data_IF_137923261667
#
_entry.id   IF_137923261667
#
_cell.length_a   1.000
_cell.length_b   1.000
_cell.length_c   1.000
_cell.angle_alpha   90.00
_cell.angle_beta   90.00
_cell.angle_gamma   90.00
#
_symmetry.space_group_name_H-M   'P 1'
#
loop_
_entity.id
_entity.type
_entity.pdbx_description
1 polymer ?
#
# COMPACT_ATOMS: atom_id res chain seq x y z
N UNK A 1 2.14 5.17 -13.69
CA UNK A 1 1.05 4.88 -12.77
C UNK A 1 0.99 3.47 -12.48
N UNK A 2 0.55 3.13 -11.14
CA UNK A 2 0.84 1.85 -11.22
C UNK A 2 -0.24 0.88 -11.94
N UNK A 3 0.12 0.03 -12.54
CA UNK A 3 -0.91 -0.75 -13.44
C UNK A 3 -1.53 -1.97 -12.54
N UNK A 4 -2.43 -2.69 -12.81
CA UNK A 4 -3.03 -3.95 -12.46
C UNK A 4 -2.18 -5.36 -12.55
N UNK A 5 -1.46 -4.97 -13.82
CA UNK A 5 -0.39 -5.76 -14.23
C UNK A 5 0.87 -6.11 -13.13
N UNK A 6 1.40 -4.99 -12.02
CA UNK A 6 2.32 -4.98 -11.98
C UNK A 6 2.04 -5.32 -10.32
N UNK A 7 1.17 -5.64 -10.16
CA UNK A 7 0.81 -6.45 -8.71
C UNK A 7 0.52 -8.04 -9.14
N UNK A 8 0.07 -8.28 -9.76
CA UNK A 8 -0.19 -9.51 -11.06
C UNK A 8 1.22 -10.46 -11.59
N UNK A 9 2.02 -9.36 -12.24
CA UNK A 9 3.70 -10.03 -12.48
C UNK A 9 4.60 -10.07 -11.09
N UNK A 10 4.31 -9.00 -9.74
CA UNK A 10 5.72 -9.20 -9.34
C UNK A 10 6.57 -7.80 -8.98
N UNK A 11 5.65 -7.38 -10.03
CA UNK A 11 6.86 -5.70 -10.24
C UNK A 11 6.71 -5.23 -9.13
N UNK A 12 6.04 -5.12 -8.59
CA UNK A 12 5.30 -4.54 -7.33
C UNK A 12 6.34 -5.11 -6.25
N UNK A 13 6.60 -5.76 -5.89
CA UNK A 13 7.33 -6.70 -4.88
C UNK A 13 8.83 -6.25 -5.53
N UNK A 14 9.16 -6.82 -6.57
CA UNK A 14 10.38 -5.96 -7.16
C UNK A 14 11.02 -4.34 -6.84
N UNK A 15 9.73 -4.06 -6.71
CA UNK A 15 10.00 -2.30 -6.88
C UNK A 15 10.22 -2.31 -5.55
N UNK A 16 9.36 -2.68 -4.51
CA UNK A 16 9.53 -2.62 -3.20
C UNK A 16 10.73 -2.81 -2.70
N UNK A 17 11.17 -4.10 -2.92
CA UNK A 17 12.69 -4.45 -2.47
C UNK A 17 13.68 -3.60 -3.12
N UNK A 18 13.77 -3.31 -4.36
CA UNK A 18 14.86 -2.60 -4.65
C UNK A 18 14.92 -0.73 -4.01
N UNK A 19 13.73 -0.50 -3.61
CA UNK A 19 13.92 0.95 -2.65
C UNK A 19 13.88 0.77 -1.47
N UNK A 20 14.57 -1.01 -0.76
CA UNK A 20 14.63 -1.36 0.40
C UNK A 20 16.35 -1.31 0.69
N UNK A 21 16.80 -1.80 -1.27
CA UNK A 21 18.03 -1.64 -0.78
C UNK A 21 18.80 -0.08 -1.36
N UNK A 22 17.68 0.75 -1.76
CA UNK A 22 18.43 2.22 -1.61
C UNK A 22 18.21 2.23 -0.02
N UNK A 23 17.48 2.71 0.41
CA UNK A 23 17.27 2.92 1.48
C UNK A 23 18.40 2.78 2.76
N UNK A 24 18.61 1.26 2.66
CA UNK A 24 20.01 0.78 3.14
C UNK A 24 21.58 1.31 3.32
N UNK A 25 21.23 2.07 2.10
CA UNK A 25 22.65 3.12 2.02
C UNK A 25 22.20 4.49 2.34
N UNK A 26 21.17 4.98 2.26
CA UNK A 26 20.59 6.71 2.05
C UNK A 26 22.00 7.00 3.56
N UNK A 27 21.82 6.62 4.34
CA UNK A 27 22.85 7.36 5.58
C UNK A 27 24.81 6.88 5.23
N UNK A 28 24.60 6.59 4.22
CA UNK A 28 26.20 6.64 3.31
C UNK A 28 26.70 7.38 2.58
N UNK A 29 28.33 7.39 2.25
CA UNK A 29 28.86 8.09 1.72
C UNK A 29 27.98 8.44 0.10
N UNK A 30 27.25 7.87 -0.34
CA UNK A 30 26.70 7.58 -1.53
C UNK A 30 25.24 8.47 -1.11
N UNK A 31 25.16 8.71 0.08
CA UNK A 31 23.45 9.09 0.54
C UNK A 31 22.33 10.12 0.12
N UNK A 32 23.48 11.34 -0.61
CA UNK A 32 22.91 12.02 -1.39
C UNK A 32 22.17 11.50 -2.96
N UNK A 33 23.34 10.86 -3.61
CA UNK A 33 22.71 10.07 -4.93
C UNK A 33 21.72 9.60 -4.92
N UNK A 34 21.19 8.17 -3.71
CA UNK A 34 20.55 7.55 -3.10
C UNK A 34 19.29 8.04 -2.84
N UNK A 35 19.23 9.53 -2.32
CA UNK A 35 18.30 10.22 -2.13
C UNK A 35 17.70 10.97 -3.51
N UNK A 36 18.51 11.40 -4.22
CA UNK A 36 17.96 11.88 -5.38
C UNK A 36 17.44 10.60 -6.61
N UNK A 37 17.90 9.79 -6.37
CA UNK A 37 17.04 8.74 -7.29
C UNK A 37 15.92 8.30 -6.30
N UNK A 38 15.86 7.89 -5.24
CA UNK A 38 14.73 7.85 -4.68
C UNK A 38 13.33 8.84 -4.61
N UNK A 39 13.98 10.00 -4.73
CA UNK A 39 13.20 11.20 -5.03
C UNK A 39 12.93 11.28 -6.48
N UNK A 40 13.39 10.95 -7.79
CA UNK A 40 12.89 10.99 -8.96
C UNK A 40 11.67 9.69 -8.62
N UNK A 41 12.28 8.82 -7.97
CA UNK A 41 11.14 7.42 -8.66
C UNK A 41 9.95 7.71 -8.15
N UNK A 42 10.07 8.20 -6.68
CA UNK A 42 8.03 8.82 -6.47
C UNK A 42 7.66 10.10 -6.44
N UNK A 43 8.47 10.66 -7.27
CA UNK A 43 8.00 11.81 -8.13
C UNK A 43 6.45 11.70 -8.31
N UNK A 44 5.50 12.33 -7.60
CA UNK A 44 3.85 12.10 -8.01
C UNK A 44 3.44 11.00 -7.24
N UNK A 45 4.36 10.29 -6.03
CA UNK A 45 3.58 9.11 -5.87
C UNK A 45 2.70 9.80 -4.40
N UNK A 46 2.25 10.90 -4.23
CA UNK A 46 1.56 11.11 -3.35
C UNK A 46 -0.19 11.44 -3.92
N UNK A 47 -0.38 11.18 -4.99
CA UNK A 47 -1.09 11.06 -6.01
C UNK A 47 -1.61 9.69 -5.69
N UNK A 48 -1.17 8.89 -5.59
CA UNK A 48 -0.92 7.75 -5.52
C UNK A 48 -1.23 6.92 -4.25
N UNK A 49 -0.71 7.51 -3.49
CA UNK A 49 -0.94 7.17 -2.13
C UNK A 49 -1.64 8.19 -0.74
N UNK A 50 -2.56 7.78 -0.18
CA UNK A 50 -3.16 8.98 0.88
C UNK A 50 -3.39 8.04 2.18
N UNK A 51 -3.31 8.62 3.01
CA UNK A 51 -4.08 8.28 4.20
C UNK A 51 -5.90 8.46 4.39
N UNK A 52 -6.24 7.39 5.04
CA UNK A 52 -7.41 7.14 5.35
C UNK A 52 -7.97 6.75 6.35
N UNK A 53 -9.37 7.06 6.92
CA UNK A 53 -9.77 7.13 8.23
C UNK A 53 -11.16 5.77 7.69
N UNK A 54 -10.94 4.96 9.10
CA UNK A 54 -12.41 3.86 9.01
C UNK A 54 -13.30 4.50 7.96
N UNK A 55 -14.22 5.08 8.07
CA UNK A 55 -15.23 5.93 7.41
C UNK A 55 -15.20 6.04 5.86
N UNK A 56 -13.82 6.38 5.57
CA UNK A 56 -13.53 6.21 4.28
C UNK A 56 -13.05 4.95 3.61
N UNK A 57 -12.37 4.15 4.35
CA UNK A 57 -12.46 2.74 3.91
C UNK A 57 -14.17 1.57 3.77
N UNK A 58 -14.87 2.04 4.93
CA UNK A 58 -16.21 1.53 5.09
C UNK A 58 -16.67 2.07 3.79
N UNK A 59 -16.94 3.07 3.30
CA UNK A 59 -17.83 3.67 2.08
C UNK A 59 -16.79 3.56 0.68
N UNK A 60 -15.56 2.52 0.84
CA UNK A 60 -14.39 2.37 -0.32
C UNK A 60 -15.39 0.80 -0.36
N UNK A 61 -15.24 -0.02 0.44
CA UNK A 61 -15.91 -1.63 0.66
C UNK A 61 -17.19 -1.55 0.35
N UNK A 62 -18.47 -0.58 0.88
CA UNK A 62 -19.63 -0.99 0.21
C UNK A 62 -19.91 -0.35 -1.14
N UNK A 63 -19.15 0.21 -1.68
CA UNK A 63 -19.49 0.41 -3.17
C UNK A 63 -18.14 -0.48 -4.20
N UNK A 64 -17.77 -1.47 -3.36
CA UNK A 64 -16.55 -2.10 -4.59
C UNK A 64 -17.62 -3.36 -4.51
N UNK A 65 -17.54 -3.82 -5.67
CA UNK A 65 -18.16 -5.14 -6.25
C UNK A 65 -17.23 -6.08 -6.17
N UNK A 66 -16.21 -6.52 -6.19
CA UNK A 66 -15.47 -7.85 -5.61
C UNK A 66 -14.22 -7.63 -4.54
N UNK A 67 -14.70 -7.82 -3.59
CA UNK A 67 -13.57 -8.20 -2.33
C UNK A 67 -12.37 -9.13 -2.10
N UNK A 68 -11.73 -9.14 -1.66
CA UNK A 68 -10.16 -10.17 -2.19
C UNK A 68 -9.76 -9.33 -0.25
N UNK A 69 -8.82 -10.57 0.04
CA UNK A 69 -8.33 -10.16 1.38
C UNK A 69 -6.60 -11.23 0.97
N UNK A 70 -5.89 -10.27 1.19
CA UNK A 70 -4.04 -11.19 1.23
C UNK A 70 -2.90 -10.54 2.03
N UNK A 71 -1.89 -10.87 2.03
CA UNK A 71 -0.82 -10.51 2.27
C UNK A 71 -0.45 -9.19 1.75
N UNK A 72 0.28 -8.13 2.19
CA UNK A 72 0.64 -6.92 2.21
C UNK A 72 2.20 -7.35 1.19
N UNK A 73 2.70 -6.60 0.11
CA UNK A 73 3.71 -6.65 -0.10
C UNK A 73 5.26 -6.45 0.51
N UNK A 74 5.09 -5.42 1.50
CA UNK A 74 6.21 -5.22 2.67
C UNK A 74 6.03 -7.00 3.18
N UNK A 75 5.00 -7.45 3.80
CA UNK A 75 5.21 -8.73 4.51
C UNK A 75 5.85 -9.84 3.43
N UNK A 76 5.77 -10.18 2.21
CA UNK A 76 6.70 -10.56 1.50
C UNK A 76 8.03 -10.78 1.33
N UNK A 77 8.37 -9.00 1.78
CA UNK A 77 10.28 -8.82 1.85
C UNK A 77 10.16 -8.97 3.63
N UNK A 78 9.68 -9.09 4.66
CA UNK A 78 9.72 -8.59 5.82
C UNK A 78 9.01 -9.49 6.35
N UNK A 79 9.19 -10.75 6.34
CA UNK A 79 8.77 -11.87 7.06
C UNK A 79 9.17 -11.34 8.62
N UNK A 80 9.66 -11.03 9.51
CA UNK A 80 9.98 -10.47 10.57
C UNK A 80 9.55 -9.45 11.52
N UNK A 81 8.30 -8.73 10.58
CA UNK A 81 7.60 -7.61 11.03
C UNK A 81 6.97 -8.48 12.30
N UNK A 82 6.78 -7.53 12.83
CA UNK A 82 6.50 -8.16 14.60
C UNK A 82 5.18 -7.84 14.88
N UNK A 83 4.41 -6.98 13.21
CA UNK A 83 2.72 -6.86 13.65
C UNK A 83 1.68 -6.82 12.37
N UNK A 84 2.28 -8.44 12.05
CA UNK A 84 1.91 -8.86 10.47
C UNK A 84 0.32 -8.39 10.41
N UNK A 85 -0.38 -7.85 9.41
CA UNK A 85 -1.88 -7.65 8.92
C UNK A 85 -1.89 -7.95 7.35
N UNK A 86 -2.84 -7.99 7.27
CA UNK A 86 -3.54 -8.52 5.29
C UNK A 86 -3.83 -6.89 5.31
N UNK A 87 -3.95 -6.78 3.94
CA UNK A 87 -4.88 -5.90 3.19
C UNK A 87 -6.16 -6.30 2.84
N UNK A 88 -6.77 -5.52 2.03
CA UNK A 88 -7.89 -5.45 1.50
C UNK A 88 -7.60 -4.90 0.11
N UNK A 89 -8.24 -5.54 -0.75
CA UNK A 89 -8.29 -5.22 -2.60
C UNK A 89 -9.74 -5.38 -2.69
N UNK A 90 -10.13 -4.37 -3.59
CA UNK A 90 -10.70 -3.92 -4.38
C UNK A 90 -11.05 -4.23 -5.88
N UNK A 91 -12.15 -4.45 -6.51
CA UNK A 91 -12.56 -4.54 -7.80
C UNK A 91 -11.68 -4.89 -8.76
N UNK A 92 -11.31 -4.85 -10.08
CA UNK A 92 -10.24 -5.28 -10.65
C UNK A 92 -8.87 -5.59 -9.88
N UNK A 93 -8.46 -5.21 -9.21
CA UNK A 93 -7.64 -6.20 -8.53
C UNK A 93 -7.38 -6.76 -7.68
N UNK A 94 -8.94 -7.16 -6.94
CA UNK A 94 -9.37 -8.25 -6.18
C UNK A 94 -9.22 -9.52 -7.12
N UNK A 95 -10.04 -9.33 -8.40
CA UNK A 95 -9.77 -10.27 -9.48
C UNK A 95 -8.70 -11.07 -9.63
N UNK A 96 -8.13 -9.47 -10.34
CA UNK A 96 -6.82 -10.30 -10.80
C UNK A 96 -5.59 -10.67 -9.44
N UNK A 97 -5.88 -10.51 -8.52
CA UNK A 97 -4.91 -11.39 -7.11
C UNK A 97 -5.71 -12.62 -6.86
N UNK A 98 -7.12 -12.79 -7.03
CA UNK A 98 -7.68 -13.73 -6.54
C UNK A 98 -7.22 -15.04 -7.76
N UNK A 99 -7.42 -14.73 -9.05
CA UNK A 99 -6.95 -15.59 -10.14
C UNK A 99 -5.72 -15.85 -10.01
N UNK A 100 -4.97 -15.02 -9.75
CA UNK A 100 -3.26 -15.44 -9.10
C UNK A 100 -2.98 -16.70 -8.41
N UNK A 101 -3.88 -16.60 -7.54
CA UNK A 101 -3.64 -17.04 -5.82
C UNK A 101 -3.41 -16.54 -4.80
N UNK A 102 -2.96 -15.02 -5.15
CA UNK A 102 -2.11 -14.21 -4.64
C UNK A 102 -3.07 -13.57 -3.38
N UNK A 103 -4.98 -13.70 -3.72
CA UNK A 103 -5.50 -12.95 -2.27
C UNK A 103 -6.71 -14.26 -2.22
N UNK A 104 -7.44 -14.01 -1.42
CA UNK A 104 -8.68 -14.66 -1.09
C UNK A 104 -9.30 -14.28 -1.28
N UNK A 105 -11.03 -14.52 -1.87
CA UNK A 105 -12.60 -13.49 -2.10
C UNK A 105 -12.51 -13.61 -0.59
N UNK A 106 -13.30 -12.26 -0.15
CA UNK A 106 -14.16 -12.15 1.19
C UNK A 106 -15.29 -11.23 0.72
N UNK A 107 -15.79 -11.37 1.82
CA UNK A 107 -17.11 -10.24 2.40
C UNK A 107 -16.79 -9.00 2.62
N UNK A 108 -17.56 -7.76 2.44
CA UNK A 108 -17.62 -6.43 2.88
C UNK A 108 -17.17 -6.81 4.27
N UNK A 109 -17.55 -7.61 5.38
CA UNK A 109 -18.16 -7.61 6.54
C UNK A 109 -16.12 -8.34 7.22
N UNK A 110 -15.94 -9.21 6.43
CA UNK A 110 -14.56 -9.96 6.66
C UNK A 110 -13.30 -8.62 6.39
N UNK A 111 -13.67 -8.14 5.25
CA UNK A 111 -12.78 -6.79 4.79
C UNK A 111 -12.89 -5.67 5.96
N UNK A 112 -14.13 -5.25 6.51
CA UNK A 112 -13.95 -4.89 7.68
C UNK A 112 -13.68 -4.84 9.05
N UNK A 113 -13.55 -6.20 9.35
CA UNK A 113 -12.71 -6.83 10.26
C UNK A 113 -11.22 -6.86 10.11
N UNK A 114 -11.16 -6.87 9.16
CA UNK A 114 -9.62 -6.55 8.76
C UNK A 114 -9.27 -5.47 9.24
N UNK A 115 -9.71 -4.90 8.85
CA UNK A 115 -9.12 -2.97 8.59
C UNK A 115 -9.55 -2.31 9.72
N UNK A 116 -10.66 -2.73 11.09
CA UNK A 116 -10.70 -2.47 12.06
C UNK A 116 -9.63 -3.01 13.28
N UNK A 117 -9.25 -4.65 12.88
CA UNK A 117 -8.40 -5.43 13.47
C UNK A 117 -7.04 -4.09 13.15
N UNK A 118 -6.69 -3.80 12.36
CA UNK A 118 -5.38 -3.30 11.87
C UNK A 118 -5.60 -1.63 12.73
N UNK A 119 -6.94 -1.04 12.97
CA UNK A 119 -6.83 0.03 13.21
C UNK A 119 -6.72 -0.10 15.02
N UNK A 120 -6.88 -1.27 15.65
CA UNK A 120 -6.80 -1.81 16.86
C UNK A 120 -5.48 -2.31 17.33
N UNK A 121 -4.86 -2.27 16.74
CA UNK A 121 -2.93 -2.79 16.61
C UNK A 121 -2.35 -1.78 16.70
N UNK A 122 -2.84 -0.48 16.43
CA UNK A 122 -2.36 0.77 15.89
C UNK A 122 -1.83 1.08 14.91
N UNK A 123 -1.82 0.14 13.48
CA UNK A 123 -1.99 0.22 11.89
C UNK A 123 -2.39 1.66 11.97
N UNK A 124 -1.97 2.23 10.86
CA UNK A 124 -2.49 3.47 10.25
C UNK A 124 -2.79 2.81 8.75
N UNK A 125 -4.11 3.83 7.83
CA UNK A 125 -4.92 2.91 6.66
C UNK A 125 -4.08 3.71 5.65
N UNK A 126 -3.37 3.20 4.58
CA UNK A 126 -2.86 3.79 3.45
C UNK A 126 -3.98 3.26 2.28
N UNK A 127 -4.59 4.25 1.29
CA UNK A 127 -5.40 3.32 0.39
C UNK A 127 -4.20 3.87 -1.06
N UNK A 128 -3.94 2.96 -1.43
CA UNK A 128 -3.44 3.10 -3.22
C UNK A 128 -4.11 3.42 -4.14
N UNK A 129 -3.95 4.11 -5.36
CA UNK A 129 -4.40 4.30 -6.55
C UNK A 129 -3.99 3.21 -7.42
N UNK A 130 -4.65 2.45 -8.08
CA UNK A 130 -4.19 1.61 -9.01
C UNK A 130 -5.26 1.90 -10.15
N UNK A 131 -4.62 1.49 -11.41
CA UNK A 131 -5.00 2.04 -12.99
C UNK A 131 -6.62 3.55 -12.63
N UNK A 132 -5.93 4.25 -11.68
CA UNK A 132 -7.32 5.38 -11.78
C UNK A 132 -7.83 5.28 -10.61
N UNK A 133 -8.47 4.21 -9.59
CA UNK A 133 -9.08 4.00 -8.44
C UNK A 133 -8.30 3.24 -7.02
N UNK A 134 -9.08 3.82 -5.91
CA UNK A 134 -8.81 3.41 -4.90
C UNK A 134 -9.17 1.50 -4.86
N UNK A 135 -7.77 0.86 -5.20
CA UNK A 135 -8.40 -1.00 -5.19
C UNK A 135 -7.34 -1.47 -4.27
N UNK A 136 -6.63 -0.84 -3.53
CA UNK A 136 -5.65 -1.13 -1.96
C UNK A 136 -5.30 -0.74 -1.22
N UNK A 137 -6.80 -1.59 0.43
CA UNK A 137 -6.78 -0.56 1.36
C UNK A 137 -5.43 -1.34 2.52
N UNK A 138 -4.66 -0.87 2.70
CA UNK A 138 -3.08 -1.03 3.70
C UNK A 138 -3.21 -1.03 4.95
N UNK A 139 -3.34 -2.18 5.84
CA UNK A 139 -2.85 -2.11 6.92
C UNK A 139 -1.82 -1.52 7.12
N UNK A 140 -1.26 -0.12 7.60
CA UNK A 140 0.34 0.22 7.27
C UNK A 140 1.19 0.06 8.55
N UNK A 141 1.95 -0.72 9.04
CA UNK A 141 2.58 -0.65 10.18
C UNK A 141 4.18 0.41 9.84
N UNK A 142 4.56 1.02 10.97
CA UNK A 142 5.37 1.99 11.03
C UNK A 142 6.83 0.65 10.98
N UNK A 143 6.75 -0.30 11.20
CA UNK A 143 7.68 -1.09 11.30
C UNK A 143 8.49 -1.77 10.25
N UNK A 144 7.87 -2.23 8.75
CA UNK A 144 7.95 -2.26 8.20
C UNK A 144 7.84 -1.98 6.66
N UNK A 145 6.82 -1.27 6.62
CA UNK A 145 6.05 -0.22 5.48
C UNK A 145 7.06 0.34 5.04
N UNK A 146 7.39 0.43 3.54
CA UNK A 146 8.29 1.13 3.12
C UNK A 146 7.85 2.30 2.41
N UNK A 147 6.64 2.61 2.67
CA UNK A 147 5.89 4.48 2.32
C UNK A 147 6.21 4.96 3.65
N UNK A 148 6.31 4.26 4.56
CA UNK A 148 6.87 4.73 6.12
C UNK A 148 8.20 5.27 5.82
N UNK A 149 8.82 4.28 5.62
CA UNK A 149 10.47 4.48 5.66
C UNK A 149 11.20 5.51 4.84
N UNK A 150 10.31 5.63 3.51
CA UNK A 150 10.59 6.53 2.33
C UNK A 150 10.51 8.11 3.75
N UNK A 151 8.58 8.54 4.20
CA UNK A 151 8.75 9.77 4.60
C UNK A 151 9.53 9.90 5.91
N UNK A 152 9.82 8.82 6.83
CA UNK A 152 10.59 9.31 7.53
C UNK A 152 11.78 10.10 7.40
N UNK A 153 12.48 9.37 6.24
CA UNK A 153 13.96 10.34 5.54
C UNK A 153 13.33 11.46 4.56
N UNK A 154 12.34 12.12 4.87
CA UNK A 154 12.05 13.32 4.32
C UNK A 154 11.41 12.69 2.82
N UNK A 155 11.57 11.90 1.82
CA UNK A 155 10.98 11.74 0.31
C UNK A 155 9.49 11.33 0.62
N UNK A 156 8.55 12.60 0.14
CA UNK A 156 7.41 12.59 0.17
C UNK A 156 6.45 11.93 -1.46
N UNK A 157 5.83 10.79 -0.52
CA UNK A 157 5.04 9.50 -0.82
C UNK A 157 4.05 9.10 -0.81
N UNK A 158 2.84 9.97 0.67
CA UNK A 158 1.55 9.88 0.79
C UNK A 158 1.14 11.06 1.36
N UNK A 159 -0.32 11.30 0.31
CA UNK A 159 -0.98 12.13 1.01
C UNK A 159 -1.44 12.64 2.24
N UNK A 160 -1.98 13.41 2.60
CA UNK A 160 -2.54 13.39 4.37
C UNK A 160 -4.41 13.11 4.00
N UNK A 161 -4.65 13.19 2.66
CA UNK A 161 -5.63 13.46 2.02
C UNK A 161 -6.12 12.52 0.89
N UNK A 162 -7.08 11.74 0.27
CA UNK A 162 -7.74 11.55 -0.67
C UNK A 162 -7.17 12.25 -2.06
N UNK A 163 -6.71 12.13 -3.11
CA UNK A 163 -7.01 12.97 -4.20
C UNK A 163 -8.17 13.64 -4.88
N UNK A 164 -8.44 14.70 -5.67
CA UNK A 164 -9.55 14.83 -6.59
C UNK A 164 -9.43 13.98 -7.16
N UNK A 165 -10.65 13.56 -7.91
CA UNK A 165 -12.65 13.33 -7.32
C UNK A 165 -12.73 12.31 -5.94
N UNK A 166 -11.85 11.87 -5.24
CA UNK A 166 -12.18 11.25 -4.13
C UNK A 166 -12.81 12.23 -2.77
N UNK A 167 -13.00 13.63 -3.15
CA UNK A 167 -12.97 14.90 -2.08
C UNK A 167 -14.32 14.95 -2.40
N UNK A 168 -15.40 14.91 -1.64
CA UNK A 168 -16.54 15.19 -1.73
C UNK A 168 -16.91 16.65 -1.20
#
# INVERSE_FOLDING_TARGET
>A
MTELEDYSSGDVLEGVKEKERLLEKIDGPEGDEVREELERREEGAEKRHFFADLDVLESLVEKSRVIAIGPRACLEIHEDCSRPERAVFLDELAEALVEKGKAEKATEKEAMNVLREGKRKGHSHVVSIVSGKPMELCNTCSCCCILRKLEKVGIKCISEKPPSPLRD
#
